data_IF_225634207870
#
_entry.id   IF_225634207870
#
_cell.length_a   1.000
_cell.length_b   1.000
_cell.length_c   1.000
_cell.angle_alpha   90.00
_cell.angle_beta   90.00
_cell.angle_gamma   90.00
#
_symmetry.space_group_name_H-M   'P 1'
#
loop_
_entity.id
_entity.type
_entity.pdbx_description
1 polymer ?
#
# COMPACT_ATOMS: atom_id res chain seq x y z
N UNK A 1 0.48 -16.05 15.82
CA UNK A 1 0.59 -15.18 14.60
C UNK A 1 0.78 -13.80 14.48
N UNK A 2 1.77 -13.47 13.72
CA UNK A 2 2.22 -12.23 13.76
C UNK A 2 2.03 -10.99 12.69
N UNK A 3 1.27 -11.68 11.33
CA UNK A 3 0.79 -10.93 10.45
C UNK A 3 -0.19 -11.83 9.42
N UNK A 4 -1.06 -11.08 8.67
CA UNK A 4 -1.80 -12.11 7.75
C UNK A 4 -0.97 -12.29 6.70
N UNK A 5 -1.23 -13.11 6.31
CA UNK A 5 -0.71 -14.35 4.71
C UNK A 5 -1.50 -13.40 3.50
N UNK A 6 -0.48 -12.62 3.11
CA UNK A 6 -0.99 -12.17 2.07
C UNK A 6 -1.58 -13.18 0.50
N UNK A 7 -2.33 -12.77 0.50
CA UNK A 7 -3.03 -13.38 -1.26
C UNK A 7 -3.22 -12.44 -2.16
N UNK A 8 -2.40 -11.21 -1.86
CA UNK A 8 -2.89 -9.96 -2.60
C UNK A 8 -2.56 -10.61 -4.33
N UNK A 9 -3.33 -9.97 -5.21
CA UNK A 9 -2.96 -9.98 -6.95
C UNK A 9 -1.71 -9.01 -7.02
N UNK A 10 -1.70 -8.26 -6.24
CA UNK A 10 -0.21 -7.55 -6.37
C UNK A 10 1.11 -8.50 -6.66
N UNK A 11 0.79 -10.07 -6.39
CA UNK A 11 2.12 -10.78 -6.96
C UNK A 11 2.32 -10.97 -8.14
N UNK A 12 1.09 -10.91 -8.90
CA UNK A 12 1.49 -10.63 -10.36
C UNK A 12 2.34 -9.45 -11.28
N UNK A 13 1.83 -8.51 -10.07
CA UNK A 13 2.05 -7.12 -10.90
C UNK A 13 3.94 -7.00 -10.44
N UNK A 14 4.53 -7.56 -9.23
CA UNK A 14 5.70 -7.73 -8.67
C UNK A 14 6.48 -8.83 -9.87
N UNK A 15 5.87 -9.52 -10.50
CA UNK A 15 6.58 -10.78 -10.89
C UNK A 15 6.55 -10.39 -12.35
N UNK A 16 5.72 -9.69 -12.96
CA UNK A 16 5.93 -8.64 -14.16
C UNK A 16 7.08 -6.93 -14.11
N UNK A 17 7.54 -6.86 -13.16
CA UNK A 17 8.30 -5.77 -12.72
C UNK A 17 7.96 -4.38 -12.53
N UNK A 18 6.15 -4.56 -12.25
CA UNK A 18 5.25 -3.84 -12.14
C UNK A 18 4.74 -2.78 -14.02
N UNK A 19 5.19 -3.97 -14.84
CA UNK A 19 4.91 -3.34 -16.04
C UNK A 19 3.56 -4.18 -16.19
N UNK A 20 2.48 -3.05 -17.22
CA UNK A 20 3.15 -2.07 -17.97
C UNK A 20 3.33 -0.70 -17.63
N UNK A 21 2.84 -0.96 -15.81
CA UNK A 21 2.62 0.82 -15.06
C UNK A 21 3.84 1.44 -15.32
N UNK A 22 5.36 0.83 -15.01
CA UNK A 22 6.01 1.71 -15.05
C UNK A 22 6.74 2.27 -16.29
N UNK A 23 6.40 1.49 -16.84
CA UNK A 23 6.47 1.81 -18.51
C UNK A 23 7.86 2.25 -19.05
N UNK A 24 8.75 0.90 -18.50
CA UNK A 24 9.86 1.09 -18.83
C UNK A 24 11.02 2.58 -17.79
N UNK A 25 10.25 2.74 -16.89
CA UNK A 25 10.76 3.57 -16.08
C UNK A 25 12.02 2.74 -15.09
N UNK A 26 12.75 3.61 -14.32
CA UNK A 26 14.06 2.42 -13.84
C UNK A 26 12.92 3.03 -12.39
N UNK A 27 12.88 1.35 -11.34
CA UNK A 27 12.53 1.72 -10.28
C UNK A 27 13.46 1.51 -8.88
N UNK A 28 13.93 2.96 -8.72
CA UNK A 28 15.43 2.53 -7.90
C UNK A 28 15.25 2.48 -6.57
N UNK A 29 14.02 3.52 -6.33
CA UNK A 29 13.20 3.34 -4.57
C UNK A 29 11.90 2.95 -4.51
N UNK A 30 11.77 2.11 -3.98
CA UNK A 30 10.15 1.38 -3.54
C UNK A 30 10.06 1.53 -2.18
N UNK A 31 8.86 1.90 -1.96
CA UNK A 31 8.33 1.99 -0.46
C UNK A 31 6.63 0.79 -1.02
N UNK A 32 6.72 -0.19 0.22
CA UNK A 32 5.71 -0.90 0.33
C UNK A 32 5.01 -0.18 1.72
N UNK A 33 3.76 0.24 1.85
CA UNK A 33 3.35 0.98 2.88
C UNK A 33 2.32 -0.04 3.50
N UNK A 34 2.39 -0.11 4.83
CA UNK A 34 1.12 -1.38 5.49
C UNK A 34 2.02 -2.45 5.58
N UNK A 35 3.12 -2.78 5.42
CA UNK A 35 4.02 -4.15 4.77
C UNK A 35 3.33 -5.52 5.26
N UNK A 36 2.97 -4.90 7.02
CA UNK A 36 2.98 -6.16 7.61
C UNK A 36 4.01 -7.17 7.60
N UNK A 37 3.79 -8.30 7.09
CA UNK A 37 5.32 -9.54 7.54
C UNK A 37 6.07 -9.53 6.13
N UNK A 38 6.35 -8.09 5.98
CA UNK A 38 6.97 -8.01 4.41
C UNK A 38 6.70 -8.30 3.24
N UNK A 39 5.84 -9.43 2.91
CA UNK A 39 5.85 -10.32 1.78
C UNK A 39 6.04 -9.08 -0.01
N UNK A 40 5.30 -8.32 0.08
CA UNK A 40 5.47 -7.08 -1.09
C UNK A 40 7.14 -6.52 -1.09
N UNK A 41 7.14 -6.00 0.04
CA UNK A 41 8.70 -5.48 0.36
C UNK A 41 9.85 -6.53 -0.20
N UNK A 42 9.63 -8.09 0.20
CA UNK A 42 10.46 -8.60 -0.06
C UNK A 42 10.84 -9.10 -1.46
N UNK A 43 9.53 -9.53 -2.04
CA UNK A 43 9.05 -10.06 -3.59
C UNK A 43 9.45 -9.12 -4.17
N UNK A 44 9.62 -7.11 -3.81
CA UNK A 44 9.88 -6.09 -5.18
C UNK A 44 11.19 -6.66 -4.70
N UNK A 45 11.96 -6.71 -3.86
CA UNK A 45 12.94 -6.64 -3.78
C UNK A 45 13.75 -7.88 -4.69
N UNK A 46 13.13 -8.76 -4.46
CA UNK A 46 13.60 -10.07 -5.25
C UNK A 46 13.14 -10.04 -6.96
N UNK A 47 12.30 -9.30 -7.53
CA UNK A 47 12.65 -9.22 -8.69
C UNK A 47 12.62 -7.96 -9.15
N UNK A 48 12.97 -6.90 -8.30
CA UNK A 48 13.71 -5.58 -8.82
C UNK A 48 14.94 -5.42 -8.01
N UNK A 49 16.49 -6.06 -8.60
CA UNK A 49 17.52 -6.32 -8.18
C UNK A 49 18.11 -5.43 -8.15
N UNK A 50 18.21 -4.06 -8.80
CA UNK A 50 18.35 -2.53 -8.67
C UNK A 50 18.16 -1.88 -7.59
N UNK A 51 16.63 -2.47 -6.98
CA UNK A 51 15.87 -1.50 -6.06
C UNK A 51 16.00 -1.45 -4.99
N UNK A 52 16.36 -0.13 -3.75
CA UNK A 52 15.83 -0.30 -2.27
C UNK A 52 14.79 -0.23 -2.39
N UNK A 53 14.05 -1.20 -1.32
CA UNK A 53 13.23 -1.26 -0.81
C UNK A 53 12.43 -0.43 0.75
N UNK A 54 11.95 0.01 0.97
CA UNK A 54 11.13 0.49 2.50
C UNK A 54 10.15 -0.47 2.78
N UNK A 55 9.83 -1.01 3.70
CA UNK A 55 8.68 -1.43 4.05
C UNK A 55 8.23 -0.77 5.33
N UNK A 56 6.69 0.06 5.67
CA UNK A 56 5.93 0.34 6.48
C UNK A 56 5.29 0.14 7.15
N UNK A 57 5.58 -0.09 8.39
CA UNK A 57 4.23 -0.59 9.25
C UNK A 57 4.07 0.15 10.35
N UNK A 58 3.16 0.33 11.68
CA UNK A 58 2.32 0.83 12.35
C UNK A 58 2.76 -0.41 13.66
N UNK A 59 3.12 -1.73 13.42
CA UNK A 59 3.09 -2.52 13.87
C UNK A 59 4.70 -3.49 14.13
N UNK A 60 5.53 -3.24 15.30
CA UNK A 60 6.69 -3.84 15.20
C UNK A 60 7.08 -5.28 15.83
N UNK A 61 5.63 -5.85 15.96
CA UNK A 61 5.41 -7.32 15.61
C UNK A 61 5.25 -7.98 14.28
N UNK A 62 4.56 -6.95 13.73
CA UNK A 62 4.94 -7.03 12.25
C UNK A 62 5.81 -7.29 11.42
N UNK A 63 6.88 -5.97 11.99
CA UNK A 63 8.22 -5.39 11.14
C UNK A 63 9.12 -6.71 11.90
N UNK A 64 8.86 -7.36 13.18
CA UNK A 64 9.81 -8.36 13.41
C UNK A 64 9.67 -9.84 12.35
N UNK A 65 8.74 -10.03 12.27
CA UNK A 65 8.40 -11.06 11.14
C UNK A 65 8.93 -10.73 9.77
N UNK A 66 8.89 -9.09 9.68
CA UNK A 66 9.27 -9.53 8.18
C UNK A 66 11.06 -8.82 8.09
N UNK A 67 11.47 -8.62 9.37
CA UNK A 67 12.67 -8.58 9.17
C UNK A 67 13.51 -10.43 9.30
N UNK A 68 12.42 -11.35 9.91
CA UNK A 68 12.71 -12.65 9.80
C UNK A 68 12.82 -12.95 8.43
N UNK A 69 11.52 -12.90 7.63
CA UNK A 69 11.01 -13.61 6.31
C UNK A 69 12.66 -12.86 5.09
N UNK A 70 13.08 -11.32 5.49
CA UNK A 70 14.05 -11.34 4.80
C UNK A 70 15.09 -11.65 5.20
N UNK A 71 15.58 -11.87 6.18
CA UNK A 71 16.82 -12.69 6.74
C UNK A 71 16.79 -14.32 5.44
N UNK A 72 15.41 -14.78 5.89
CA UNK A 72 15.44 -16.19 4.88
C UNK A 72 15.76 -16.29 3.54
N UNK A 73 15.34 -14.79 2.88
CA UNK A 73 15.56 -15.09 1.60
C UNK A 73 16.64 -13.84 1.30
N UNK A 74 17.33 -13.58 2.02
CA UNK A 74 18.95 -13.21 1.81
C UNK A 74 18.48 -11.99 0.68
N UNK A 75 17.65 -10.73 1.51
CA UNK A 75 17.19 -9.56 0.91
C UNK A 75 17.97 -8.27 1.85
N UNK A 76 18.20 -8.71 2.84
CA UNK A 76 18.49 -7.65 4.08
C UNK A 76 19.29 -5.99 3.61
N UNK A 77 20.14 -6.60 3.10
CA UNK A 77 21.12 -5.68 1.44
C UNK A 77 20.41 -4.35 1.31
N UNK A 78 19.05 -4.45 0.59
CA UNK A 78 18.56 -3.81 -0.26
C UNK A 78 16.94 -4.16 0.48
N UNK A 79 16.25 -4.20 1.69
CA UNK A 79 15.00 -3.85 2.42
C UNK A 79 15.23 -3.09 3.45
N UNK A 80 14.68 -2.49 4.02
CA UNK A 80 14.57 -1.74 5.68
C UNK A 80 13.32 -1.70 5.71
N UNK A 81 13.19 -2.47 6.72
CA UNK A 81 11.93 -2.08 7.99
C UNK A 81 11.83 -1.24 8.80
N UNK A 82 10.64 -0.04 8.97
CA UNK A 82 10.40 0.81 9.32
C UNK A 82 9.04 1.12 10.12
N UNK A 83 9.13 1.25 11.33
CA UNK A 83 7.78 1.52 12.47
C UNK A 83 7.58 2.97 12.35
N UNK A 84 6.44 2.98 11.17
CA UNK A 84 5.71 4.33 11.04
C UNK A 84 4.83 4.24 11.32
N UNK A 85 3.86 5.40 11.79
CA UNK A 85 1.76 5.67 10.87
C UNK A 85 1.85 5.96 9.62
N UNK A 86 1.43 5.46 8.71
CA UNK A 86 1.61 5.29 7.33
C UNK A 86 3.40 6.35 6.93
N UNK A 87 3.36 7.64 6.56
CA UNK A 87 4.58 8.37 6.30
C UNK A 87 5.26 9.64 6.93
N UNK A 88 4.47 9.39 8.48
CA UNK A 88 5.23 9.98 9.41
C UNK A 88 6.49 9.99 10.22
N UNK A 89 7.00 8.87 9.53
CA UNK A 89 8.56 8.66 9.90
C UNK A 89 9.78 8.57 8.27
N UNK A 90 9.16 8.90 7.26
CA UNK A 90 9.81 9.29 6.10
C UNK A 90 9.94 10.80 5.38
N UNK A 91 10.24 11.39 6.52
CA UNK A 91 10.70 12.83 6.33
C UNK A 91 11.72 12.94 5.51
N UNK A 92 11.40 13.49 4.16
CA UNK A 92 12.29 13.95 3.07
C UNK A 92 12.81 12.80 2.15
N UNK A 93 12.35 11.28 2.81
CA UNK A 93 12.34 10.10 1.33
C UNK A 93 11.33 10.51 0.30
N UNK A 94 12.24 9.81 -0.51
CA UNK A 94 11.42 9.90 -2.17
C UNK A 94 11.71 8.81 -2.89
N UNK A 95 10.57 8.32 -3.36
CA UNK A 95 10.45 7.08 -4.20
C UNK A 95 9.57 7.14 -5.38
N UNK A 96 10.45 6.17 -6.28
CA UNK A 96 9.67 6.11 -7.59
C UNK A 96 8.36 5.32 -7.33
N UNK A 97 8.27 4.23 -6.93
CA UNK A 97 6.90 3.32 -6.69
C UNK A 97 6.41 3.39 -5.45
N UNK A 98 4.94 4.07 -5.34
CA UNK A 98 4.81 3.47 -3.86
C UNK A 98 3.84 2.10 -3.96
N UNK A 99 3.54 1.06 -3.05
CA UNK A 99 3.03 0.12 -3.47
C UNK A 99 2.10 0.00 -1.88
N UNK A 100 0.99 -0.43 -2.25
CA UNK A 100 0.09 -0.58 -0.63
C UNK A 100 -1.03 -1.37 -0.90
N UNK A 101 -1.32 -2.58 -0.02
CA UNK A 101 -2.29 -3.10 0.55
C UNK A 101 -2.86 -2.68 1.60
N UNK A 102 -3.55 -1.71 2.07
CA UNK A 102 -3.70 -1.62 3.42
C UNK A 102 -4.76 -1.62 4.21
N UNK A 103 -5.62 -2.26 5.29
CA UNK A 103 -6.43 -2.43 5.81
C UNK A 103 -7.78 -1.79 5.86
N UNK A 104 -8.72 -2.42 4.72
CA UNK A 104 -9.85 -1.59 4.19
C UNK A 104 -11.16 -2.77 4.30
N UNK A 105 -11.01 -3.21 5.43
CA UNK A 105 -11.94 -4.18 6.32
C UNK A 105 -12.95 -3.03 7.02
N UNK A 106 -14.68 -3.08 6.95
CA UNK A 106 -15.27 -2.35 7.64
C UNK A 106 -15.31 -2.41 8.92
N UNK A 107 -15.55 -1.58 9.89
CA UNK A 107 -15.88 -2.26 11.30
C UNK A 107 -17.07 -3.28 11.38
N UNK A 108 -18.10 -3.72 10.50
CA UNK A 108 -18.92 -3.97 10.67
C UNK A 108 -19.06 -5.62 10.04
N UNK A 109 -17.39 -5.65 9.64
CA UNK A 109 -17.02 -6.74 8.79
C UNK A 109 -16.30 -7.94 9.68
N UNK A 110 -15.42 -6.51 10.73
CA UNK A 110 -14.61 -6.76 11.70
C UNK A 110 -15.30 -7.20 12.73
N UNK A 111 -16.28 -7.24 13.26
CA UNK A 111 -17.33 -8.02 13.94
C UNK A 111 -17.98 -9.05 13.15
N UNK A 112 -17.64 -9.39 12.04
CA UNK A 112 -18.67 -10.59 11.19
C UNK A 112 -17.57 -11.81 11.39
N UNK A 113 -16.37 -11.53 11.20
CA UNK A 113 -14.94 -12.42 11.19
C UNK A 113 -14.89 -13.47 11.90
N UNK A 114 -14.37 -14.70 11.87
CA UNK A 114 -14.11 -15.89 12.22
C UNK A 114 -13.19 -15.75 13.52
N UNK A 115 -13.15 -16.37 14.77
CA UNK A 115 -12.87 -16.09 15.98
C UNK A 115 -11.03 -16.54 15.58
N UNK A 116 -10.51 -16.57 14.68
CA UNK A 116 -9.33 -16.81 13.96
C UNK A 116 -8.84 -15.77 13.74
N UNK A 117 -9.57 -14.85 13.07
CA UNK A 117 -9.39 -12.81 12.81
C UNK A 117 -9.11 -12.21 13.94
N UNK A 118 -9.85 -12.69 15.09
CA UNK A 118 -9.71 -11.64 16.25
C UNK A 118 -8.36 -11.69 17.26
N UNK A 119 -7.63 -12.75 16.52
CA UNK A 119 -6.16 -12.46 17.49
C UNK A 119 -5.25 -11.22 16.47
N UNK A 120 -5.86 -10.47 15.50
CA UNK A 120 -5.05 -9.44 14.62
C UNK A 120 -4.74 -8.10 15.86
N UNK A 121 -3.90 -7.22 15.83
CA UNK A 121 -4.52 -6.12 16.89
C UNK A 121 -5.57 -5.56 16.20
N UNK A 122 -6.40 -4.68 16.92
CA UNK A 122 -7.46 -4.06 16.78
C UNK A 122 -7.29 -2.67 15.76
N UNK A 123 -5.89 -2.46 16.18
CA UNK A 123 -5.37 -0.67 15.49
C UNK A 123 -5.28 -0.63 14.18
N UNK A 124 -5.16 -2.66 13.60
CA UNK A 124 -4.43 -2.64 12.06
C UNK A 124 -6.36 -2.95 11.14
N UNK A 125 -6.94 -2.66 11.69
CA UNK A 125 -8.43 -3.28 11.20
C UNK A 125 -9.49 -2.34 11.15
N UNK A 126 -8.97 -1.02 11.39
CA UNK A 126 -10.22 0.17 11.30
C UNK A 126 -9.39 1.21 10.32
N UNK A 127 -10.53 0.54 9.04
CA UNK A 127 -10.76 1.51 8.20
C UNK A 127 -12.06 2.30 7.85
N UNK A 128 -12.37 3.17 9.05
CA UNK A 128 -13.80 3.56 9.18
C UNK A 128 -15.01 3.10 8.96
N UNK A 129 -15.99 3.72 8.38
CA UNK A 129 -17.48 3.07 8.15
C UNK A 129 -17.32 2.25 6.36
N UNK A 130 -16.52 2.70 5.29
CA UNK A 130 -16.89 2.14 4.16
C UNK A 130 -14.64 1.62 3.46
N UNK A 131 -14.55 1.71 4.53
CA UNK A 131 -12.84 1.07 4.41
C UNK A 131 -12.06 1.72 3.83
N UNK A 132 -12.28 3.17 3.54
CA UNK A 132 -11.47 4.32 2.71
C UNK A 132 -10.81 5.15 3.59
N UNK A 133 -10.70 5.58 4.81
CA UNK A 133 -10.03 6.57 5.70
C UNK A 133 -8.85 6.47 5.42
N UNK A 134 -7.92 5.19 5.30
CA UNK A 134 -6.01 5.01 4.95
C UNK A 134 -6.14 5.37 3.98
N UNK A 135 -6.50 4.46 2.74
CA UNK A 135 -6.50 5.04 1.59
C UNK A 135 -6.63 6.63 1.34
N UNK A 136 -7.69 7.48 1.69
CA UNK A 136 -7.69 8.84 1.67
C UNK A 136 -6.17 9.88 2.34
N UNK A 137 -6.00 9.48 3.47
CA UNK A 137 -4.75 9.91 3.95
C UNK A 137 -3.48 9.39 2.80
N UNK A 138 -3.53 8.44 2.31
CA UNK A 138 -2.64 7.78 1.19
C UNK A 138 -2.68 8.51 0.19
N UNK A 139 -3.45 8.58 -0.03
CA UNK A 139 -3.78 9.53 -1.57
C UNK A 139 -3.28 10.91 -1.31
N UNK A 140 -3.66 11.31 0.10
CA UNK A 140 -2.99 13.04 -0.02
C UNK A 140 -1.73 13.64 0.95
N UNK A 141 -1.09 12.23 0.66
CA UNK A 141 0.68 12.73 1.27
C UNK A 141 1.40 12.09 0.28
N UNK A 142 1.27 10.43 -0.69
CA UNK A 142 1.75 10.16 -1.58
C UNK A 142 2.50 11.01 -2.30
N UNK A 143 2.03 12.23 -3.26
CA UNK A 143 2.70 13.32 -3.78
C UNK A 143 3.87 13.56 -3.41
N UNK A 144 4.00 13.69 -1.75
CA UNK A 144 5.01 14.61 -1.37
C UNK A 144 6.77 13.36 -1.08
N UNK A 145 6.03 11.89 -1.20
CA UNK A 145 6.79 10.98 -1.36
C UNK A 145 7.34 10.28 -2.74
N UNK A 146 6.57 10.96 -3.38
CA UNK A 146 6.85 10.39 -5.24
C UNK A 146 7.63 10.87 -5.71
N UNK A 147 8.39 10.19 -6.45
CA UNK A 147 9.60 11.51 -7.50
C UNK A 147 8.70 11.89 -8.86
N UNK A 148 9.11 12.30 -9.15
CA UNK A 148 8.42 13.51 -10.20
C UNK A 148 7.65 12.87 -11.43
N UNK A 149 8.36 11.35 -11.41
CA UNK A 149 8.07 10.55 -12.99
C UNK A 149 7.21 9.22 -12.09
N UNK A 150 7.19 9.22 -10.11
CA UNK A 150 6.64 8.68 -9.22
C UNK A 150 4.85 8.14 -9.32
N UNK A 151 4.91 6.55 -9.24
CA UNK A 151 3.53 6.75 -9.61
C UNK A 151 2.63 5.70 -7.83
N UNK A 152 2.24 5.59 -7.58
CA UNK A 152 1.14 4.62 -6.47
C UNK A 152 0.22 3.43 -7.12
N UNK A 153 0.42 2.42 -6.52
CA UNK A 153 -0.64 0.93 -6.76
C UNK A 153 -1.31 0.83 -5.25
N UNK A 154 -1.91 0.78 -5.51
CA UNK A 154 -2.93 0.74 -4.03
C UNK A 154 -4.16 0.00 -4.23
N UNK A 155 -4.28 -1.45 -3.18
CA UNK A 155 -5.13 -2.44 -3.17
C UNK A 155 -6.25 -1.69 -2.43
N UNK A 156 -7.54 -1.93 -2.56
CA UNK A 156 -8.88 -1.27 -1.76
C UNK A 156 -9.63 -2.06 -2.03
N UNK A 157 -9.57 -3.29 -2.64
CA UNK A 157 -10.66 -4.42 -2.71
C UNK A 157 -11.90 -4.23 -3.17
N UNK A 158 -13.16 -4.67 -2.62
CA UNK A 158 -14.33 -4.24 -2.36
C UNK A 158 -14.88 -2.80 -2.30
N UNK A 159 -14.03 -1.98 -2.11
CA UNK A 159 -14.01 -0.03 -1.14
C UNK A 159 -14.00 0.25 -3.21
N UNK A 160 -13.67 -0.48 -4.14
CA UNK A 160 -13.20 -0.09 -5.00
C UNK A 160 -14.19 1.07 -5.53
N UNK A 161 -15.69 0.84 -5.62
CA UNK A 161 -16.73 1.17 -5.86
C UNK A 161 -16.98 2.55 -5.11
N UNK A 162 -17.08 2.65 -3.66
CA UNK A 162 -17.14 3.90 -3.04
C UNK A 162 -15.62 4.69 -3.55
N UNK A 163 -14.91 4.23 -3.57
CA UNK A 163 -13.76 5.34 -3.88
C UNK A 163 -13.52 5.79 -4.98
N UNK A 164 -14.20 5.53 -6.14
CA UNK A 164 -14.82 5.73 -7.73
C UNK A 164 -15.78 6.71 -7.37
N UNK A 165 -17.03 6.36 -6.39
CA UNK A 165 -17.94 7.39 -6.23
C UNK A 165 -18.01 8.42 -5.75
N UNK A 166 -16.87 8.51 -4.22
CA UNK A 166 -15.94 9.56 -3.85
C UNK A 166 -15.28 10.61 -4.66
N UNK A 167 -14.35 10.33 -5.27
CA UNK A 167 -13.58 10.83 -6.07
C UNK A 167 -13.47 10.53 -7.55
N UNK A 168 -14.80 10.91 -8.35
CA UNK A 168 -14.91 10.52 -9.63
C UNK A 168 -14.22 11.11 -10.71
N UNK A 169 -13.64 12.00 -10.60
CA UNK A 169 -12.99 12.83 -11.08
C UNK A 169 -11.30 12.62 -11.50
N UNK A 170 -10.74 11.49 -10.28
CA UNK A 170 -9.22 10.78 -10.47
C UNK A 170 -9.21 10.03 -11.16
N UNK A 171 -8.36 9.89 -12.16
CA UNK A 171 -7.85 8.89 -13.41
C UNK A 171 -7.24 7.69 -12.44
N UNK A 172 -8.01 7.13 -12.03
CA UNK A 172 -7.51 5.90 -11.37
C UNK A 172 -7.41 4.88 -12.59
N UNK A 173 -6.04 4.25 -12.99
CA UNK A 173 -6.21 3.10 -13.52
C UNK A 173 -6.47 1.41 -12.94
N UNK A 174 -7.61 1.05 -13.00
CA UNK A 174 -7.90 -0.14 -12.24
C UNK A 174 -7.14 -1.38 -12.71
N UNK A 175 -6.38 -1.97 -12.49
CA UNK A 175 -5.76 -3.54 -13.14
C UNK A 175 -6.44 -3.68 -12.76
N UNK A 176 -6.67 -5.03 -14.24
CA UNK A 176 -7.57 -6.34 -14.71
C UNK A 176 -6.21 -7.28 -14.05
N UNK A 177 -6.53 -8.42 -13.53
CA UNK A 177 -5.68 -9.51 -12.88
C UNK A 177 -6.35 -10.93 -13.84
N UNK A 178 -5.81 -11.65 -13.88
CA UNK A 178 -5.97 -12.89 -14.79
C UNK A 178 -7.19 -13.91 -13.75
N UNK A 179 -6.84 -14.03 -12.73
CA UNK A 179 -7.54 -14.48 -11.37
C UNK A 179 -8.63 -13.24 -10.66
N UNK A 180 -10.01 -12.66 -11.72
CA UNK A 180 -11.10 -12.21 -11.32
C UNK A 180 -10.99 -11.75 -9.86
N UNK A 181 -9.77 -10.88 -8.73
CA UNK A 181 -9.96 -9.67 -8.08
C UNK A 181 -10.06 -8.39 -8.50
N UNK A 182 -11.08 -7.41 -8.03
CA UNK A 182 -10.89 -6.26 -8.15
C UNK A 182 -10.29 -5.21 -7.36
N UNK A 183 -10.48 -3.77 -7.39
CA UNK A 183 -10.11 -3.42 -6.50
C UNK A 183 -8.37 -3.14 -6.27
N UNK A 184 -7.89 -2.68 -7.47
CA UNK A 184 -5.98 -2.35 -7.39
C UNK A 184 -5.89 -1.65 -8.30
N UNK A 185 -5.36 -0.44 -8.10
CA UNK A 185 -5.25 0.48 -8.90
C UNK A 185 -4.28 1.33 -9.16
N UNK A 186 -3.83 2.19 -10.59
CA UNK A 186 -2.24 2.48 -9.90
C UNK A 186 -3.08 4.60 -10.09
N UNK A 187 -2.14 4.75 -9.88
CA UNK A 187 -2.31 6.37 -10.52
C UNK A 187 -0.84 7.35 -10.10
N UNK A 188 -0.86 8.00 -11.51
CA UNK A 188 0.31 8.62 -11.01
C UNK A 188 0.51 10.41 -10.62
N UNK A 189 1.98 10.21 -9.85
CA UNK A 189 1.90 11.70 -8.86
C UNK A 189 1.21 12.69 -9.43
N UNK A 190 1.20 13.01 -10.46
CA UNK A 190 0.64 14.34 -11.38
C UNK A 190 -1.05 14.40 -11.12
N UNK A 191 -1.31 13.53 -11.60
CA UNK A 191 -2.77 13.15 -11.37
C UNK A 191 -3.35 13.15 -9.70
N UNK A 192 -2.61 12.80 -8.73
CA UNK A 192 -3.25 13.38 -7.16
C UNK A 192 -2.42 14.89 -7.03
N UNK A 193 -1.10 15.31 -7.99
CA UNK A 193 -1.07 16.97 -7.70
C UNK A 193 -2.28 17.98 -7.95
N UNK A 194 -2.82 17.30 -9.38
CA UNK A 194 -4.32 18.13 -9.67
C UNK A 194 -5.26 17.90 -8.76
N UNK A 195 -5.48 17.24 -7.94
CA UNK A 195 -6.95 17.02 -7.24
C UNK A 195 -6.15 17.13 -5.92
N UNK A 196 -5.54 17.51 -5.33
CA UNK A 196 -4.94 17.69 -3.96
C UNK A 196 -5.60 17.93 -2.96
N UNK A 197 -6.26 19.44 -3.60
CA UNK A 197 -7.48 19.96 -2.31
C UNK A 197 -8.60 19.16 -2.47
N UNK A 198 -9.08 18.42 -3.27
CA UNK A 198 -10.34 17.38 -2.44
C UNK A 198 -9.63 16.70 -2.34
N UNK A 199 -8.87 15.83 -2.10
CA UNK A 199 -8.36 14.90 -1.53
C UNK A 199 -8.09 15.30 -0.20
N UNK A 200 -7.13 16.01 0.07
CA UNK A 200 -6.65 16.73 1.35
C UNK A 200 -8.31 17.11 2.55
N UNK A 201 -8.92 17.42 1.61
CA UNK A 201 -10.40 17.99 2.43
C UNK A 201 -11.32 17.08 2.40
N UNK A 202 -11.18 15.80 1.94
CA UNK A 202 -12.23 14.57 1.99
C UNK A 202 -11.36 13.97 3.14
N UNK A 203 -9.95 13.68 3.34
CA UNK A 203 -9.01 12.97 3.99
C UNK A 203 -9.16 13.89 5.25
N UNK A 204 -9.32 15.24 5.35
CA UNK A 204 -9.31 15.85 6.83
C UNK A 204 -10.64 15.75 7.53
N UNK A 205 -11.75 15.41 6.74
CA UNK A 205 -13.11 15.52 7.03
C UNK A 205 -13.26 13.59 7.80
N UNK A 206 -12.62 13.16 7.55
CA UNK A 206 -12.65 11.65 8.29
C UNK A 206 -11.29 11.47 9.27
N UNK A 207 -10.42 12.14 9.35
CA UNK A 207 -9.78 12.30 10.57
C UNK A 207 -10.51 12.85 11.94
N UNK A 208 -11.40 13.36 12.03
CA UNK A 208 -12.15 14.26 13.18
C UNK A 208 -13.61 12.92 13.61
#
# INVERSE_FOLDING_TARGET
>A
ERALVPRSPIAELIEQGYEPWRNGRPLNRVLDLCTGGGCIAIASAHYLPDALVDGVDISPKALSLANENAERLLVTDRVRFIESNLFAGLDGEVYDLIVTNPPYVTHAEVDALPEEYRFEPENGLRAGHDGLDLVLQILAEAPKHLSDDGFLICEVGEAERALVELLPQLPFNWIEFKVGQMGIFQIEREDLLTWHIEIEALAAERRG
#
